data_IF_388075083921
#
_entry.id   IF_388075083921
#
_cell.length_a   1.000
_cell.length_b   1.000
_cell.length_c   1.000
_cell.angle_alpha   90.00
_cell.angle_beta   90.00
_cell.angle_gamma   90.00
#
_symmetry.space_group_name_H-M   'P 1'
#
loop_
_entity.id
_entity.type
_entity.pdbx_description
1 polymer ?
#
# COMPACT_ATOMS: atom_id res chain seq x y z
N UNK A 1 -39.89 25.17 5.71
CA UNK A 1 -39.16 24.68 6.04
C UNK A 1 -39.08 22.83 6.16
N UNK A 2 -38.18 22.62 5.62
CA UNK A 2 -37.99 21.55 4.54
C UNK A 2 -37.80 20.18 5.48
N UNK A 3 -39.10 19.49 4.71
CA UNK A 3 -39.09 17.69 5.08
C UNK A 3 -38.00 16.95 3.89
N UNK A 4 -37.59 16.03 4.00
CA UNK A 4 -37.35 14.92 5.15
C UNK A 4 -36.08 13.69 4.54
N UNK A 5 -36.50 12.90 5.60
CA UNK A 5 -35.15 11.73 5.83
C UNK A 5 -35.40 10.66 4.90
N UNK A 6 -35.17 10.81 3.15
CA UNK A 6 -34.92 9.71 2.36
C UNK A 6 -33.95 9.32 2.42
N UNK A 7 -33.20 8.09 2.65
CA UNK A 7 -32.06 7.21 2.01
C UNK A 7 -32.14 6.86 0.58
N UNK A 8 -31.41 7.01 -0.79
CA UNK A 8 -32.65 6.53 -1.90
C UNK A 8 -31.70 5.01 -2.62
N UNK A 9 -30.76 4.53 -1.52
CA UNK A 9 -30.32 3.33 -1.90
C UNK A 9 -30.97 2.03 -2.10
N UNK A 10 -31.83 1.61 -3.46
CA UNK A 10 -32.05 0.92 -3.69
C UNK A 10 -31.24 -0.57 -3.88
N UNK A 11 -30.85 -1.29 -3.27
CA UNK A 11 -30.38 -2.62 -3.45
C UNK A 11 -30.55 -3.28 -5.03
N UNK A 12 -29.49 -2.68 -5.65
CA UNK A 12 -29.79 -3.56 -7.49
C UNK A 12 -28.89 -4.92 -6.84
N UNK A 13 -29.80 -5.85 -6.66
CA UNK A 13 -29.97 -7.92 -6.65
C UNK A 13 -29.23 -7.73 -8.19
N UNK A 14 -28.02 -8.34 -8.28
CA UNK A 14 -27.32 -8.32 -9.42
C UNK A 14 -27.56 -10.04 -9.65
N UNK A 15 -28.29 -11.06 -10.19
CA UNK A 15 -28.37 -11.92 -10.63
C UNK A 15 -27.33 -11.81 -12.09
N UNK A 16 -26.08 -12.64 -11.73
CA UNK A 16 -25.33 -13.27 -12.51
C UNK A 16 -24.26 -13.99 -12.78
N UNK A 17 -24.16 -15.11 -12.44
CA UNK A 17 -22.71 -15.95 -12.82
C UNK A 17 -21.45 -15.69 -13.97
N UNK A 18 -21.28 -14.82 -14.19
CA UNK A 18 -20.04 -14.82 -14.82
C UNK A 18 -18.75 -14.27 -14.59
N UNK A 19 -17.81 -15.15 -14.58
CA UNK A 19 -16.58 -15.30 -14.47
C UNK A 19 -15.24 -14.27 -14.96
N UNK A 20 -14.54 -13.05 -14.63
CA UNK A 20 -14.25 -11.75 -15.69
C UNK A 20 -12.70 -12.99 -16.07
N UNK A 21 -12.99 -12.68 -17.27
CA UNK A 21 -11.88 -13.02 -18.25
C UNK A 21 -10.75 -11.89 -18.58
N UNK A 22 -9.41 -12.74 -18.11
CA UNK A 22 -8.08 -11.38 -18.23
C UNK A 22 -7.92 -11.21 -19.75
N UNK A 23 -7.31 -10.05 -19.89
CA UNK A 23 -7.02 -9.47 -20.91
C UNK A 23 -5.96 -9.96 -21.86
N UNK A 24 -5.74 -10.70 -22.96
CA UNK A 24 -4.86 -11.08 -23.75
C UNK A 24 -4.64 -9.96 -25.02
N UNK A 25 -3.12 -9.83 -24.87
CA UNK A 25 -2.78 -8.99 -26.10
C UNK A 25 -1.83 -10.00 -27.18
N UNK A 26 -2.71 -8.94 -28.28
CA UNK A 26 -2.24 -9.58 -29.64
C UNK A 26 -0.81 -9.61 -29.83
N UNK A 27 -0.34 -9.96 -30.91
CA UNK A 27 0.82 -10.64 -31.46
C UNK A 27 1.64 -9.63 -32.77
N UNK A 28 2.97 -9.17 -32.51
CA UNK A 28 3.19 -8.16 -33.28
C UNK A 28 5.02 -8.68 -33.95
N UNK A 29 4.45 -8.80 -35.01
CA UNK A 29 5.86 -9.38 -36.04
C UNK A 29 7.64 -9.18 -35.25
N UNK A 30 8.30 -10.40 -35.17
CA UNK A 30 9.70 -10.28 -35.16
C UNK A 30 10.48 -9.78 -36.92
N UNK A 31 11.50 -8.71 -36.00
CA UNK A 31 12.59 -8.24 -36.89
C UNK A 31 13.57 -7.88 -36.29
N UNK A 32 14.84 -8.62 -35.83
CA UNK A 32 15.99 -8.41 -35.77
C UNK A 32 16.09 -7.22 -34.53
N UNK A 33 17.36 -7.68 -33.36
CA UNK A 33 17.89 -6.91 -32.13
C UNK A 33 19.38 -7.39 -32.04
N UNK A 34 20.45 -6.56 -32.45
CA UNK A 34 21.66 -7.29 -32.16
C UNK A 34 21.84 -7.65 -30.72
N UNK A 35 23.17 -7.82 -30.87
CA UNK A 35 23.45 -9.02 -29.11
C UNK A 35 23.47 -8.47 -28.32
N UNK A 36 23.16 -8.93 -26.89
CA UNK A 36 22.82 -8.66 -25.58
C UNK A 36 24.61 -8.18 -25.10
N UNK A 37 23.98 -7.10 -24.33
CA UNK A 37 25.20 -7.04 -23.14
C UNK A 37 24.76 -7.14 -22.13
N UNK A 38 25.34 -8.51 -20.90
CA UNK A 38 24.08 -8.90 -20.04
C UNK A 38 24.20 -7.65 -18.92
N UNK A 39 23.06 -7.86 -18.35
CA UNK A 39 22.65 -6.68 -17.22
C UNK A 39 21.84 -7.12 -16.00
N UNK A 40 22.37 -8.01 -15.36
CA UNK A 40 21.51 -8.73 -14.34
C UNK A 40 22.05 -7.83 -12.87
N UNK A 41 20.87 -6.67 -13.28
CA UNK A 41 21.39 -5.96 -11.80
C UNK A 41 19.67 -5.63 -11.17
N UNK A 42 19.08 -6.60 -11.03
CA UNK A 42 17.40 -6.67 -10.45
C UNK A 42 17.28 -5.37 -9.39
N UNK A 43 16.91 -3.88 -10.34
CA UNK A 43 16.17 -3.28 -9.68
C UNK A 43 15.35 -3.66 -8.80
N UNK A 44 15.44 -3.33 -7.34
CA UNK A 44 14.67 -3.70 -5.89
C UNK A 44 13.83 -2.61 -6.30
N UNK A 45 13.32 -2.11 -7.30
CA UNK A 45 12.81 -0.68 -7.26
C UNK A 45 11.40 -0.84 -5.88
N UNK A 46 11.63 -0.53 -4.41
CA UNK A 46 11.09 -0.57 -3.52
C UNK A 46 9.45 0.65 -4.48
N UNK A 47 8.83 0.06 -4.88
CA UNK A 47 7.54 0.43 -5.15
C UNK A 47 7.13 1.78 -4.62
N UNK A 48 7.47 3.38 -4.23
CA UNK A 48 7.05 4.45 -4.14
C UNK A 48 6.39 5.18 -5.00
N UNK A 49 5.50 4.86 -5.68
CA UNK A 49 5.13 5.75 -6.71
C UNK A 49 4.63 7.44 -5.79
N UNK A 50 3.80 8.25 -6.65
CA UNK A 50 3.56 9.16 -5.34
C UNK A 50 3.18 9.07 -4.47
N UNK A 51 2.68 8.20 -4.26
CA UNK A 51 3.01 7.94 -2.31
C UNK A 51 3.92 7.57 -1.55
N UNK A 52 5.35 7.42 -2.14
CA UNK A 52 6.69 7.88 -1.18
C UNK A 52 6.43 9.18 -0.79
N UNK A 53 6.41 10.14 -2.13
CA UNK A 53 6.52 11.80 -2.00
C UNK A 53 6.14 11.74 -0.74
N UNK A 54 5.29 11.64 -0.05
CA UNK A 54 4.36 11.77 1.60
C UNK A 54 4.90 11.35 2.84
N UNK A 55 6.01 10.57 2.84
CA UNK A 55 7.22 10.11 3.82
C UNK A 55 7.69 11.21 4.36
N UNK A 56 8.05 12.36 2.95
CA UNK A 56 8.83 13.67 3.87
C UNK A 56 7.88 14.38 3.89
N UNK A 57 6.63 14.39 4.13
CA UNK A 57 5.93 15.44 4.83
C UNK A 57 5.57 15.51 6.11
N UNK A 58 5.80 16.81 7.01
CA UNK A 58 6.23 17.29 8.49
C UNK A 58 4.95 16.50 9.39
N UNK A 59 3.77 15.93 9.02
CA UNK A 59 2.81 15.29 9.33
C UNK A 59 3.73 14.04 9.41
N UNK A 60 3.68 13.32 8.49
CA UNK A 60 4.49 11.83 8.28
C UNK A 60 5.73 11.52 9.58
N UNK A 61 6.16 12.65 9.48
CA UNK A 61 7.67 12.62 10.46
C UNK A 61 7.05 13.24 11.55
N UNK A 62 5.80 13.63 12.15
CA UNK A 62 5.13 13.32 13.59
C UNK A 62 4.85 12.36 13.34
N UNK A 63 4.09 11.43 13.22
CA UNK A 63 3.48 9.93 13.01
C UNK A 63 4.66 9.43 13.15
N UNK A 64 5.25 9.00 12.34
CA UNK A 64 6.22 8.26 12.67
C UNK A 64 7.01 8.21 14.00
N UNK A 65 7.29 9.72 14.28
CA UNK A 65 8.20 9.55 15.97
C UNK A 65 6.75 9.10 16.46
N UNK A 66 5.87 9.62 17.03
CA UNK A 66 4.91 8.80 17.68
C UNK A 66 4.82 7.28 18.14
N UNK A 67 4.97 7.02 16.76
CA UNK A 67 4.98 5.66 16.31
C UNK A 67 5.85 4.49 17.10
N UNK A 68 7.49 4.97 16.52
CA UNK A 68 8.70 4.75 17.23
C UNK A 68 8.96 4.90 18.61
N UNK A 69 8.24 5.76 18.95
CA UNK A 69 8.17 6.34 20.61
C UNK A 69 7.57 5.49 21.57
N UNK A 70 6.18 5.02 20.80
CA UNK A 70 5.03 3.98 21.41
C UNK A 70 6.14 2.52 21.65
N UNK A 71 6.66 2.30 20.61
CA UNK A 71 7.42 0.98 20.32
C UNK A 71 8.90 0.82 20.54
N UNK A 72 8.81 1.99 21.58
CA UNK A 72 10.52 1.87 22.66
C UNK A 72 11.62 2.29 21.87
N UNK A 73 11.39 2.75 20.08
CA UNK A 73 12.35 2.81 19.16
C UNK A 73 13.17 1.24 18.91
N UNK A 74 12.07 0.22 19.01
CA UNK A 74 12.55 -0.60 18.56
C UNK A 74 11.76 -1.88 17.61
N UNK A 75 12.24 -2.65 16.88
CA UNK A 75 11.84 -3.45 16.56
C UNK A 75 10.49 -4.42 17.01
N UNK A 76 9.18 -4.26 17.08
CA UNK A 76 7.86 -5.15 17.74
C UNK A 76 8.33 -6.42 17.48
N UNK A 77 9.10 -7.13 16.38
CA UNK A 77 9.04 -8.44 15.88
C UNK A 77 10.21 -9.05 16.66
N UNK A 78 11.35 -8.22 16.38
CA UNK A 78 13.15 -8.64 16.80
C UNK A 78 13.48 -7.67 18.07
N UNK A 79 13.10 -6.71 18.20
CA UNK A 79 14.03 -6.08 18.95
C UNK A 79 14.83 -5.33 18.69
N UNK A 80 15.42 -5.33 17.55
CA UNK A 80 16.73 -4.42 17.23
C UNK A 80 16.34 -3.44 17.24
N UNK A 81 17.17 -2.08 17.50
CA UNK A 81 16.93 -0.68 17.45
C UNK A 81 17.96 -0.23 15.96
N UNK A 82 18.04 -0.98 15.01
CA UNK A 82 18.70 -0.50 13.77
C UNK A 82 17.75 -0.60 12.41
N UNK A 83 17.79 0.57 11.69
CA UNK A 83 17.12 0.39 10.27
C UNK A 83 15.26 0.23 10.52
N UNK A 84 14.97 1.01 11.27
CA UNK A 84 13.32 1.00 12.10
C UNK A 84 12.92 1.88 10.91
N UNK A 85 12.27 0.95 10.54
CA UNK A 85 10.69 1.57 9.59
C UNK A 85 9.29 1.50 10.33
N UNK A 86 7.91 2.17 9.48
CA UNK A 86 6.97 1.98 10.02
C UNK A 86 6.32 1.65 8.97
N UNK A 87 5.67 0.69 9.25
CA UNK A 87 4.87 -0.02 8.42
C UNK A 87 3.55 -0.16 8.49
N UNK A 88 2.72 0.03 7.43
CA UNK A 88 1.43 -0.17 7.40
C UNK A 88 1.11 -1.86 7.49
N UNK A 89 0.21 -2.05 8.48
CA UNK A 89 -0.54 -3.04 7.85
C UNK A 89 -2.00 -3.25 7.46
N UNK A 90 -2.70 -2.28 6.93
CA UNK A 90 -3.55 -2.46 6.00
C UNK A 90 -3.48 -0.73 5.21
N UNK A 91 -4.02 -0.94 3.85
CA UNK A 91 -4.20 0.29 3.52
C UNK A 91 -5.54 0.70 3.29
N UNK A 92 -6.31 2.27 3.18
CA UNK A 92 -7.76 2.77 2.85
C UNK A 92 -7.84 3.38 1.72
N UNK A 93 -8.66 2.63 0.74
CA UNK A 93 -8.31 3.74 -0.46
C UNK A 93 -10.52 4.34 -0.07
N UNK A 94 -9.85 5.72 0.08
CA UNK A 94 -11.28 6.52 -0.22
C UNK A 94 -12.24 6.42 -1.12
N UNK A 95 -13.02 5.59 -1.22
CA UNK A 95 -13.80 5.48 -2.47
C UNK A 95 -14.39 6.78 -3.39
N UNK A 96 -15.22 7.77 -2.65
CA UNK A 96 -15.59 8.84 -2.95
C UNK A 96 -14.40 9.88 -2.99
N UNK A 97 -13.12 10.11 -2.70
CA UNK A 97 -12.28 11.10 -2.98
C UNK A 97 -11.32 10.38 -4.02
N UNK A 98 -11.56 9.21 -4.37
CA UNK A 98 -10.55 8.01 -5.28
C UNK A 98 -9.14 8.28 -4.73
N UNK A 99 -8.63 7.86 -4.03
CA UNK A 99 -7.45 8.17 -3.25
C UNK A 99 -6.99 7.49 -2.12
N UNK A 100 -5.76 7.14 -1.75
CA UNK A 100 -5.34 6.50 -0.34
C UNK A 100 -5.39 7.12 0.55
N UNK A 101 -5.81 6.95 1.88
CA UNK A 101 -5.72 7.80 3.31
C UNK A 101 -4.66 7.83 3.05
N UNK A 102 -4.40 9.31 3.74
CA UNK A 102 -2.68 9.68 3.90
C UNK A 102 -1.99 9.14 5.18
N UNK A 103 -0.60 8.98 5.06
CA UNK A 103 0.30 8.02 5.94
C UNK A 103 0.09 8.27 7.64
N UNK A 104 -0.17 9.64 7.77
CA UNK A 104 -0.31 9.86 8.88
C UNK A 104 -2.04 9.85 9.42
N UNK A 105 -2.90 9.85 8.76
CA UNK A 105 -4.26 9.69 9.32
C UNK A 105 -4.69 8.60 9.89
N UNK A 106 -3.86 7.23 9.48
CA UNK A 106 -3.57 6.10 9.99
C UNK A 106 -4.10 5.95 11.40
N UNK A 107 -4.99 5.18 11.85
CA UNK A 107 -4.57 4.86 13.92
C UNK A 107 -3.57 3.94 14.06
N UNK A 108 -3.34 4.52 15.33
CA UNK A 108 -2.04 3.64 15.34
C UNK A 108 -1.69 2.20 15.59
N UNK A 109 -3.03 1.42 16.06
CA UNK A 109 -2.84 0.01 15.41
C UNK A 109 -2.46 -0.97 13.96
N UNK A 110 -2.95 0.15 13.12
CA UNK A 110 -2.65 -0.07 11.91
C UNK A 110 -1.29 0.15 11.42
N UNK A 111 -0.42 0.58 12.62
CA UNK A 111 0.94 1.18 12.14
C UNK A 111 1.63 0.20 13.24
N UNK A 112 2.93 -0.05 12.40
CA UNK A 112 4.20 -0.85 13.35
C UNK A 112 5.51 -0.51 13.08
N UNK A 113 6.26 -0.56 14.04
CA UNK A 113 7.91 -0.22 13.89
C UNK A 113 8.74 -1.56 13.79
N UNK A 114 9.12 -1.85 12.60
CA UNK A 114 9.95 -3.35 12.18
C UNK A 114 11.33 -2.82 11.70
N UNK A 115 12.78 -3.28 11.99
CA UNK A 115 13.58 -3.21 11.36
C UNK A 115 13.65 -3.61 9.92
N UNK A 116 14.65 -3.13 8.97
CA UNK A 116 14.08 -3.47 7.43
C UNK A 116 14.26 -5.35 7.20
N UNK A 117 14.82 -5.75 7.77
CA UNK A 117 15.19 -7.22 7.72
C UNK A 117 13.63 -7.89 7.94
N UNK A 118 13.17 -7.08 9.27
CA UNK A 118 11.74 -8.28 9.19
C UNK A 118 10.73 -7.32 8.48
N UNK A 119 10.93 -5.93 7.77
CA UNK A 119 10.04 -5.60 7.28
C UNK A 119 10.07 -6.43 5.49
N UNK A 120 11.04 -6.61 4.92
CA UNK A 120 11.35 -6.85 3.88
C UNK A 120 11.14 -8.60 4.03
N UNK A 121 11.24 -9.39 5.11
CA UNK A 121 10.93 -10.57 5.29
C UNK A 121 8.96 -10.97 5.22
N UNK A 122 8.34 -9.59 5.80
CA UNK A 122 7.08 -9.67 5.88
C UNK A 122 5.95 -9.49 4.79
N UNK A 123 7.02 -8.64 3.90
CA UNK A 123 6.23 -8.01 2.26
C UNK A 123 6.66 -9.17 1.62
N UNK A 124 7.70 -10.13 1.67
CA UNK A 124 8.26 -11.11 0.63
C UNK A 124 7.16 -12.61 0.74
N UNK A 125 6.50 -12.59 2.54
CA UNK A 125 5.45 -13.61 2.81
C UNK A 125 4.22 -13.25 2.24
N UNK A 126 4.08 -11.90 3.07
CA UNK A 126 2.59 -11.55 2.87
C UNK A 126 2.35 -10.18 2.19
N UNK A 127 0.88 -10.00 1.76
CA UNK A 127 0.57 -8.96 0.48
C UNK A 127 -0.06 -7.96 1.90
N UNK A 128 0.04 -6.58 1.75
CA UNK A 128 -0.57 -5.72 2.63
C UNK A 128 -2.10 -5.47 2.11
N UNK A 129 -3.13 -6.00 2.79
CA UNK A 129 -4.24 -6.12 2.28
C UNK A 129 -4.49 -4.16 2.58
N UNK A 130 -5.48 -4.21 1.56
CA UNK A 130 -6.27 -2.71 0.87
C UNK A 130 -7.85 -3.04 1.23
N UNK A 131 -8.31 -2.42 1.46
CA UNK A 131 -9.76 -1.89 2.17
C UNK A 131 -10.66 -0.48 1.49
N UNK A 132 -11.29 -0.79 0.34
CA UNK A 132 -12.16 0.20 0.58
C UNK A 132 -13.31 0.62 1.27
N UNK A 133 -12.87 2.22 1.73
CA UNK A 133 -14.24 2.79 2.69
C UNK A 133 -14.39 4.35 1.91
#
# INVERSE_FOLDING_TARGET
MTTPNDAPYKYLQFKGDQSYRRYIQEDIPAKSLPAKPQEQHLLNVKSHGSYGALLFHPNWKAKRKEILHRDMHRCVHCRSDKDLQVHHRQYHFIANEQRFRLPWDYPGHLLITLCESCHNKGHNKYKVPTITI
#
